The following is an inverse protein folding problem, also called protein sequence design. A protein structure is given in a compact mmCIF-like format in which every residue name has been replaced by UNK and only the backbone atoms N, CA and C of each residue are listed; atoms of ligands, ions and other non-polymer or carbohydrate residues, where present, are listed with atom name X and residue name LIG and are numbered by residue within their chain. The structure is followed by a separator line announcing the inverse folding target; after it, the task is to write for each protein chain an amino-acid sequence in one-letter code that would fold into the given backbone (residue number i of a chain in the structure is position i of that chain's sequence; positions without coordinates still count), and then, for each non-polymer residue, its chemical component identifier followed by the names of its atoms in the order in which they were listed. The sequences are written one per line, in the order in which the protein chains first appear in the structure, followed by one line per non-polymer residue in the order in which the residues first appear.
data_IF_765742708659
#
_entry.id   IF_765742708659
#
_cell.length_a   1.000
_cell.length_b   1.000
_cell.length_c   1.000
_cell.angle_alpha   90.00
_cell.angle_beta   90.00
_cell.angle_gamma   90.00
#
_symmetry.space_group_name_H-M   'P 1'
#
loop_
_entity.id
_entity.type
_entity.pdbx_description
1 polymer ?
#
# COMPACT_ATOMS: atom_id res chain seq x y z
N UNK A 1 -18.42 -2.41 11.75
CA UNK A 1 -17.39 -2.70 12.06
C UNK A 1 -17.02 -4.02 13.14
N UNK A 2 -15.70 -4.46 12.14
CA UNK A 2 -15.45 -5.52 13.21
C UNK A 2 -14.58 -5.71 14.85
N UNK A 3 -14.96 -6.73 15.41
CA UNK A 3 -14.61 -6.75 17.18
C UNK A 3 -12.89 -6.54 17.76
N UNK A 4 -12.00 -6.15 16.67
CA UNK A 4 -10.53 -5.66 16.79
C UNK A 4 -10.20 -4.40 16.68
N UNK A 5 -9.38 -3.74 17.55
CA UNK A 5 -9.56 -2.86 17.85
C UNK A 5 -8.29 -1.84 17.24
N UNK A 6 -7.35 -2.99 16.66
CA UNK A 6 -6.58 -2.83 15.76
C UNK A 6 -5.95 -4.04 14.92
N UNK A 7 -5.06 -3.91 13.71
CA UNK A 7 -4.51 -5.44 13.04
C UNK A 7 -5.49 -4.83 11.85
N UNK A 8 -5.12 -5.83 10.92
CA UNK A 8 -5.57 -6.29 9.77
C UNK A 8 -7.00 -7.22 9.91
N UNK A 9 -8.20 -6.42 9.53
CA UNK A 9 -9.52 -6.85 9.78
C UNK A 9 -9.75 -7.26 8.24
N UNK A 10 -9.99 -8.58 8.17
CA UNK A 10 -10.65 -9.14 7.31
C UNK A 10 -11.87 -8.80 6.28
N UNK A 11 -13.29 -8.65 7.24
CA UNK A 11 -14.20 -8.02 6.46
C UNK A 11 -13.97 -6.80 5.78
N UNK A 12 -12.53 -5.67 6.07
CA UNK A 12 -12.25 -4.67 5.97
C UNK A 12 -11.75 -4.60 4.18
N UNK A 13 -10.81 -5.57 4.33
CA UNK A 13 -9.49 -6.22 3.06
C UNK A 13 -11.18 -6.24 2.11
N UNK A 14 -11.94 -7.47 2.37
CA UNK A 14 -12.82 -8.27 1.08
C UNK A 14 -13.56 -6.95 1.02
N UNK A 15 -14.26 -6.11 1.68
CA UNK A 15 -15.00 -4.61 1.15
C UNK A 15 -13.96 -3.91 0.20
N UNK A 16 -12.62 -3.41 0.42
CA UNK A 16 -11.84 -3.02 -0.35
C UNK A 16 -11.66 -3.63 -1.60
N UNK A 17 -11.30 -5.14 -1.44
CA UNK A 17 -11.33 -5.66 -2.64
C UNK A 17 -12.29 -5.36 -3.63
N UNK A 18 -14.21 -5.80 -2.99
CA UNK A 18 -14.76 -5.55 -3.59
C UNK A 18 -15.18 -4.26 -4.74
N UNK A 19 -14.48 -3.10 -4.06
CA UNK A 19 -14.80 -1.47 -4.36
C UNK A 19 -13.57 -1.69 -5.36
N UNK A 20 -12.54 -2.38 -5.08
CA UNK A 20 -11.41 -2.00 -6.46
C UNK A 20 -11.76 -2.76 -7.26
N UNK A 21 -12.26 -4.24 -7.50
CA UNK A 21 -13.03 -4.95 -8.40
C UNK A 21 -14.14 -4.15 -9.26
N UNK A 22 -15.03 -3.15 -8.77
CA UNK A 22 -15.77 -2.87 -9.53
C UNK A 22 -15.15 -1.62 -10.42
N UNK A 23 -14.03 -0.79 -9.77
CA UNK A 23 -13.17 -0.29 -10.17
C UNK A 23 -12.32 -0.63 -11.63
N UNK A 24 -11.75 -1.63 -11.44
CA UNK A 24 -11.11 -2.20 -11.98
C UNK A 24 -11.69 -3.12 -13.51
N UNK A 25 -12.89 -3.22 -13.44
CA UNK A 25 -13.80 -3.51 -14.64
C UNK A 25 -14.10 -2.47 -15.37
N UNK A 26 -13.83 -0.94 -15.10
CA UNK A 26 -13.90 0.46 -15.82
C UNK A 26 -12.36 0.12 -17.01
N UNK A 27 -12.04 -0.47 -16.61
CA UNK A 27 -10.87 -0.66 -17.81
C UNK A 27 -9.74 0.55 -17.61
N UNK A 28 -9.90 0.38 -16.32
CA UNK A 28 -8.15 1.32 -16.10
C UNK A 28 -7.19 1.04 -15.20
N UNK A 29 -6.17 2.09 -15.28
CA UNK A 29 -5.29 1.66 -14.85
C UNK A 29 -5.61 1.84 -13.09
N UNK A 30 -4.82 1.07 -12.45
CA UNK A 30 -4.93 1.35 -11.17
C UNK A 30 -3.91 1.19 -10.30
N UNK A 31 -3.66 2.14 -9.44
CA UNK A 31 -2.60 2.60 -8.51
C UNK A 31 -2.45 2.89 -7.20
N UNK A 32 -2.59 1.77 -6.05
CA UNK A 32 -2.85 2.17 -4.92
C UNK A 32 -1.76 2.60 -3.84
N UNK A 33 -2.01 3.50 -2.90
CA UNK A 33 -1.67 3.75 -1.85
C UNK A 33 -2.20 3.40 -0.42
N UNK A 34 -1.56 2.45 0.17
CA UNK A 34 -2.53 1.84 1.64
C UNK A 34 -1.77 2.93 2.86
N UNK A 35 -2.46 3.30 3.99
CA UNK A 35 -1.77 3.74 5.06
C UNK A 35 -1.71 2.30 6.64
N UNK A 36 -0.71 2.66 7.53
CA UNK A 36 -0.55 1.73 7.96
C UNK A 36 -1.40 1.93 9.40
N UNK A 37 -2.08 3.06 9.59
CA UNK A 37 -2.59 3.57 10.92
C UNK A 37 -3.48 2.16 11.87
N UNK A 38 -3.93 0.94 10.99
CA UNK A 38 -4.29 0.30 11.90
C UNK A 38 -3.72 -0.71 12.36
N UNK A 39 -2.54 -0.89 12.26
CA UNK A 39 -1.51 -1.51 13.03
C UNK A 39 -0.76 -0.56 13.53
N UNK A 40 -0.62 0.03 13.28
CA UNK A 40 0.52 1.35 13.79
C UNK A 40 0.02 2.01 15.07
N UNK A 41 -1.73 2.03 15.38
CA UNK A 41 -2.34 2.55 16.47
C UNK A 41 -2.27 1.25 17.28
N UNK A 42 -1.93 -0.06 17.17
CA UNK A 42 -1.81 -0.87 18.15
C UNK A 42 -0.38 -0.72 18.38
N UNK A 43 0.51 -0.45 18.37
CA UNK A 43 1.57 -0.33 18.64
C UNK A 43 1.94 0.50 19.20
N UNK A 44 1.17 2.20 18.85
CA UNK A 44 1.79 3.40 19.32
C UNK A 44 1.88 3.35 21.00
N UNK A 45 1.28 2.54 21.95
CA UNK A 45 1.20 2.16 23.11
C UNK A 45 2.87 2.16 24.15
N UNK A 46 3.27 1.48 22.78
CA UNK A 46 4.77 0.70 23.07
C UNK A 46 5.95 1.75 22.48
N UNK A 47 5.19 2.71 21.64
CA UNK A 47 6.49 3.88 21.08
C UNK A 47 6.26 5.01 21.31
N UNK A 48 5.03 5.12 23.13
CA UNK A 48 5.84 6.13 23.31
C UNK A 48 7.15 6.45 24.34
N UNK A 49 7.65 7.81 24.05
CA UNK A 49 9.19 8.07 23.99
C UNK A 49 9.82 7.78 23.00
N UNK A 50 9.53 6.62 22.01
CA UNK A 50 10.27 6.55 20.63
C UNK A 50 10.12 7.77 20.07
N UNK A 51 11.68 7.79 19.14
CA UNK A 51 12.19 8.98 18.27
C UNK A 51 11.66 9.00 17.25
N UNK A 52 11.24 10.37 16.58
CA UNK A 52 9.73 9.87 15.68
C UNK A 52 10.16 9.89 14.61
N UNK A 53 11.89 9.09 13.95
CA UNK A 53 12.03 8.82 12.41
C UNK A 53 11.90 6.95 12.74
N UNK A 54 11.93 6.67 14.12
CA UNK A 54 11.88 5.09 14.35
C UNK A 54 10.49 4.78 14.38
N UNK A 55 9.38 6.12 14.68
CA UNK A 55 8.18 6.05 14.87
C UNK A 55 7.59 5.47 13.36
N UNK A 56 8.16 6.36 12.54
CA UNK A 56 7.37 6.72 10.97
C UNK A 56 7.95 5.52 10.12
N UNK A 57 9.35 4.59 10.78
CA UNK A 57 9.39 3.27 10.23
C UNK A 57 8.48 2.90 10.25
N UNK A 58 8.03 2.29 11.59
CA UNK A 58 7.22 1.43 12.08
C UNK A 58 5.97 0.98 11.21
N UNK A 59 5.39 2.55 11.20
CA UNK A 59 4.50 3.09 10.62
C UNK A 59 4.73 2.66 8.96
N UNK A 60 5.82 2.79 8.02
CA UNK A 60 6.12 2.77 7.36
C UNK A 60 5.83 0.44 6.71
N UNK A 61 6.78 0.18 7.79
CA UNK A 61 6.14 -1.22 7.74
C UNK A 61 5.17 -1.78 7.96
N UNK A 62 3.93 -1.21 8.68
CA UNK A 62 2.44 -1.05 8.40
C UNK A 62 2.02 -1.09 7.44
N UNK A 63 2.18 0.09 6.52
CA UNK A 63 1.92 -0.31 5.03
C UNK A 63 2.17 -2.01 4.37
N UNK A 64 3.56 -1.72 4.69
CA UNK A 64 3.99 -3.20 3.91
C UNK A 64 3.17 -4.26 4.20
N UNK A 65 2.92 -4.54 5.56
CA UNK A 65 1.96 -5.44 6.01
C UNK A 65 0.46 -5.60 5.62
N UNK A 66 -0.05 -4.28 5.70
CA UNK A 66 -1.50 -3.82 4.61
C UNK A 66 -1.10 -4.26 3.32
N UNK A 67 -0.18 -3.71 2.39
CA UNK A 67 -0.42 -4.16 0.98
C UNK A 67 0.14 -5.90 0.83
N UNK A 68 0.71 -6.56 1.16
CA UNK A 68 0.94 -8.03 1.38
C UNK A 68 -1.05 -8.76 2.02
N UNK A 69 -1.21 -8.58 2.32
CA UNK A 69 -2.38 -8.81 3.25
C UNK A 69 -4.04 -8.35 1.93
N UNK A 70 -3.24 -6.94 1.58
CA UNK A 70 -4.47 -6.64 0.48
C UNK A 70 -4.25 -7.34 -0.85
N UNK A 71 -3.10 -7.27 -1.53
CA UNK A 71 -2.77 -8.25 -2.97
C UNK A 71 -2.87 -9.46 -2.50
N UNK A 72 -2.90 -10.52 -1.27
CA UNK A 72 -3.60 -11.68 -1.08
C UNK A 72 -4.43 -11.74 -1.39
N UNK A 73 -5.63 -11.23 -0.68
CA UNK A 73 -6.89 -10.98 -0.82
C UNK A 73 -7.74 -10.71 -1.87
N UNK A 74 -6.61 -9.60 -3.11
CA UNK A 74 -6.79 -9.27 -4.09
C UNK A 74 -6.63 -10.80 -5.20
N UNK A 75 -5.40 -11.56 -5.09
CA UNK A 75 -5.32 -12.76 -5.38
C UNK A 75 -6.65 -13.92 -5.28
N UNK A 76 -6.99 -14.08 -4.20
CA UNK A 76 -8.09 -14.83 -3.98
C UNK A 76 -9.27 -14.39 -4.42
N UNK A 77 -9.64 -13.52 -5.20
CA UNK A 77 -10.61 -13.14 -6.31
C UNK A 77 -10.22 -12.86 -7.41
N UNK A 78 -9.58 -13.17 -7.94
CA UNK A 78 -8.59 -13.10 -9.21
C UNK A 78 -8.08 -12.34 -9.72
N UNK A 79 -7.84 -10.77 -9.13
CA UNK A 79 -7.51 -10.07 -9.41
C UNK A 79 -5.84 -10.09 -9.35
N UNK A 80 -4.99 -9.54 -10.10
CA UNK A 80 -3.23 -9.86 -10.14
C UNK A 80 -3.10 -8.32 -9.87
N UNK A 81 -2.16 -8.10 -8.50
CA UNK A 81 -1.57 -7.01 -8.03
C UNK A 81 -0.13 -7.56 -7.87
N UNK A 82 0.94 -6.51 -7.59
CA UNK A 82 1.80 -6.28 -7.49
C UNK A 82 2.16 -5.49 -6.58
N UNK A 83 3.00 -5.76 -5.41
CA UNK A 83 3.60 -4.91 -4.48
C UNK A 83 4.57 -4.36 -4.40
N UNK A 84 5.10 -3.37 -4.70
CA UNK A 84 6.02 -2.27 -4.60
C UNK A 84 6.69 -1.53 -3.30
N UNK A 85 7.34 -1.16 -3.28
CA UNK A 85 7.93 -0.56 -1.79
C UNK A 85 9.09 0.05 -1.74
N UNK A 86 8.80 1.39 -1.24
CA UNK A 86 10.13 2.73 -1.11
C UNK A 86 11.19 2.63 -0.34
N UNK A 87 10.76 1.29 0.35
CA UNK A 87 11.82 0.49 1.50
C UNK A 87 11.82 -0.83 0.87
N UNK A 88 13.29 -0.88 0.50
CA UNK A 88 13.67 -2.58 0.30
C UNK A 88 14.02 -3.42 1.49
N UNK A 89 13.31 -4.48 1.14
CA UNK A 89 13.08 -5.45 2.24
C UNK A 89 13.01 -6.47 1.03
N UNK A 90 14.42 -6.87 1.23
CA UNK A 90 14.65 -8.02 0.43
C UNK A 90 14.26 -9.71 0.83
N UNK A 91 13.53 -10.01 -0.05
CA UNK A 91 12.89 -11.28 -0.31
C UNK A 91 11.17 -11.09 0.14
N UNK A 92 10.76 -9.99 0.49
CA UNK A 92 9.56 -9.76 0.70
C UNK A 92 8.89 -9.36 -0.06
N UNK A 93 9.31 -8.02 -0.38
CA UNK A 93 8.77 -7.42 -1.45
C UNK A 93 9.29 -6.61 -2.51
N UNK A 94 8.73 -6.58 -3.35
CA UNK A 94 9.98 -6.04 -4.71
C UNK A 94 10.06 -4.08 -4.39
N UNK A 95 11.13 -3.87 -4.72
CA UNK A 95 11.55 -2.65 -4.20
C UNK A 95 10.97 -1.44 -5.70
N UNK A 96 10.17 -0.41 -5.16
CA UNK A 96 9.84 0.69 -6.29
C UNK A 96 10.81 0.71 -7.44
N UNK A 97 10.34 0.58 -8.67
CA UNK A 97 10.93 0.99 -9.68
C UNK A 97 9.84 1.49 -10.56
N UNK A 98 10.13 3.04 -10.75
CA UNK A 98 9.12 3.80 -11.61
C UNK A 98 8.24 2.71 -12.79
N UNK A 99 9.70 2.53 -14.12
CA UNK A 99 9.43 1.68 -15.42
C UNK A 99 8.53 0.48 -15.05
N UNK A 100 8.89 -0.57 -13.93
CA UNK A 100 7.96 -1.53 -14.02
C UNK A 100 6.78 -1.44 -13.72
N UNK A 101 6.47 -0.30 -12.55
CA UNK A 101 5.39 -0.36 -12.30
C UNK A 101 4.68 0.39 -13.48
N UNK A 102 4.82 1.24 -14.11
CA UNK A 102 4.12 1.41 -15.55
C UNK A 102 4.08 0.21 -16.51
N UNK A 103 5.13 -1.00 -16.40
CA UNK A 103 5.02 -1.98 -17.32
C UNK A 103 3.61 -2.54 -16.28
N UNK A 104 3.56 -2.40 -14.89
CA UNK A 104 2.16 -3.59 -14.44
C UNK A 104 1.11 -2.71 -15.05
N UNK A 105 1.08 -1.87 -14.61
CA UNK A 105 -0.71 -1.22 -15.31
C UNK A 105 -0.79 -0.78 -16.67
N UNK A 106 0.55 -1.17 -17.03
CA UNK A 106 -0.07 -1.03 -19.00
C UNK A 106 -0.45 -2.66 -19.66
N UNK A 107 0.17 -4.06 -18.06
CA UNK A 107 -0.38 -5.53 -18.41
C UNK A 107 -1.69 -5.08 -17.21
N UNK A 108 -2.23 -4.48 -17.23
CA UNK A 108 -3.92 -4.76 -16.48
C UNK A 108 -3.34 -5.21 -14.86
N UNK A 109 -2.39 -5.11 -14.29
CA UNK A 109 -1.92 -5.43 -13.02
C UNK A 109 -2.47 -4.46 -12.61
N UNK A 110 -2.79 -4.56 -10.79
CA UNK A 110 -2.97 -3.48 -9.91
C UNK A 110 -1.58 -3.25 -9.28
N UNK A 111 -0.99 -1.83 -8.88
CA UNK A 111 -0.08 -1.45 -8.50
C UNK A 111 -0.14 -0.81 -7.30
N UNK A 112 0.17 -2.18 -6.19
CA UNK A 112 0.11 -1.61 -4.12
C UNK A 112 1.82 -0.73 -4.35
N UNK A 113 1.94 0.92 -3.54
CA UNK A 113 2.68 1.37 -3.19
C UNK A 113 2.94 0.99 -1.43
N UNK A 114 3.90 0.70 -0.96
CA UNK A 114 3.96 0.42 0.38
C UNK A 114 5.29 1.10 0.33
N UNK A 115 5.52 1.29 2.21
CA UNK A 115 6.39 2.09 2.67
C UNK A 115 6.33 3.35 2.33
N UNK A 116 5.01 4.32 1.86
CA UNK A 116 5.31 5.57 1.54
C UNK A 116 6.34 6.22 0.84
N UNK A 117 6.97 6.81 0.86
CA UNK A 117 8.16 7.87 0.56
C UNK A 117 9.30 7.15 0.61
N UNK A 118 8.96 6.18 1.59
CA UNK A 118 10.54 5.47 1.86
C UNK A 118 11.13 6.69 3.78
N UNK A 119 10.84 7.59 3.41
CA UNK A 119 11.56 8.90 4.14
C UNK A 119 10.72 9.28 5.79
N UNK A 120 11.11 9.50 6.60
CA UNK A 120 10.18 10.03 8.04
C UNK A 120 9.21 10.88 7.90
N UNK A 121 8.31 11.74 8.68
CA UNK A 121 8.44 12.87 8.87
C UNK A 121 7.42 13.16 7.60
N UNK A 122 6.92 12.20 7.11
CA UNK A 122 6.20 12.54 5.48
C UNK A 122 4.88 11.08 5.76
N UNK A 123 3.25 11.85 5.36
CA UNK A 123 2.44 10.58 5.27
C UNK A 123 2.11 10.30 3.86
N UNK A 124 1.38 9.66 4.31
CA UNK A 124 0.51 8.04 3.32
C UNK A 124 0.22 9.34 2.17
N UNK A 125 -0.54 10.47 2.68
CA UNK A 125 -1.17 11.44 1.46
C UNK A 125 -0.13 12.18 0.64
N UNK A 126 1.60 12.31 0.88
CA UNK A 126 2.17 12.51 -0.14
C UNK A 126 3.09 11.88 -0.60
N UNK A 127 2.76 10.77 0.04
CA UNK A 127 3.08 9.55 -0.88
C UNK A 127 2.04 9.17 -1.95
N UNK A 128 0.95 9.17 -2.10
CA UNK A 128 0.27 9.00 -3.23
C UNK A 128 0.35 10.09 -4.26
N UNK A 129 0.53 11.47 -3.69
CA UNK A 129 0.53 12.42 -4.18
C UNK A 129 1.83 12.36 -4.97
N UNK A 130 2.91 12.07 -4.28
CA UNK A 130 4.11 11.59 -5.26
C UNK A 130 3.74 10.76 -5.78
N UNK A 131 3.33 9.70 -6.25
CA UNK A 131 3.43 8.25 -6.62
C UNK A 131 2.53 8.50 -8.00
N UNK A 132 1.09 9.44 -7.32
CA UNK A 132 0.60 9.27 -8.62
C UNK A 132 1.23 10.70 -9.47
N UNK A 133 2.06 11.56 -9.33
CA UNK A 133 2.67 12.43 -10.41
C UNK A 133 3.60 11.53 -11.15
N UNK A 134 4.23 10.65 -10.14
CA UNK A 134 5.22 9.42 -11.53
C UNK A 134 4.91 8.75 -12.23
N UNK A 135 3.72 8.11 -12.04
CA UNK A 135 3.19 7.01 -12.25
C UNK A 135 1.66 7.85 -13.52
N UNK A 136 1.41 9.07 -13.18
CA UNK A 136 0.33 10.05 -14.07
C UNK A 136 0.04 9.91 -15.61
N UNK A 137 -0.60 10.44 -15.93
CA UNK A 137 -0.65 10.10 -17.38
C UNK A 137 0.85 10.75 -18.28
N UNK A 138 1.34 9.68 -19.02
CA UNK A 138 2.39 10.19 -19.87
C UNK A 138 1.82 11.80 -21.18
N UNK A 139 2.43 12.68 -20.76
CA UNK A 139 2.09 13.76 -21.86
C UNK A 139 2.32 13.25 -23.00
N UNK A 140 0.91 13.05 -23.85
CA UNK A 140 0.95 12.60 -25.11
C UNK A 140 1.37 13.56 -26.46
#
# INVERSE_FOLDING_TARGET
MGDDAYGINRATIERMVADVAEVAKLGVELAIVIGGGNIFRGVAPGAQGMDRATADYMGMLATVMNSLALADAMRQVGITARVMSAISIEQVVEPYVRPKALQYLEEDKIVIFAAGTGNPFFTTDTAAALRGSEIGPKSS
#
